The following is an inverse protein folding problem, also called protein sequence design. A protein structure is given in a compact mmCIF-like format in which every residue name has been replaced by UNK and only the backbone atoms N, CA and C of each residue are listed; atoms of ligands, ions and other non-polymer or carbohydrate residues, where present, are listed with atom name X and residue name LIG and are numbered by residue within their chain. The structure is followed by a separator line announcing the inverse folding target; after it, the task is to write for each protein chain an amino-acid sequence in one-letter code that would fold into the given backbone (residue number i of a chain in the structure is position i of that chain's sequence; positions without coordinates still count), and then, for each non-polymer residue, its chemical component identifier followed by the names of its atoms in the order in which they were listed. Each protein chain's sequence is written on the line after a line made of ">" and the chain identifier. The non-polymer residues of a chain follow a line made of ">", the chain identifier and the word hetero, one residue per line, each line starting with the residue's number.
data_IF_622251048755
#
_entry.id   IF_622251048755
#
_cell.length_a   1.000
_cell.length_b   1.000
_cell.length_c   1.000
_cell.angle_alpha   90.00
_cell.angle_beta   90.00
_cell.angle_gamma   90.00
#
_symmetry.space_group_name_H-M   'P 1'
#
loop_
_entity.id
_entity.type
_entity.pdbx_description
1 polymer ?
#
# COMPACT_ATOMS: atom_id res chain seq x y z
N UNK A 1 -44.58 -41.66 30.87
CA UNK A 1 -43.56 -41.09 31.30
C UNK A 1 -42.93 -41.00 29.41
N UNK A 2 -43.05 -39.92 28.75
CA UNK A 2 -42.40 -39.86 27.77
C UNK A 2 -40.79 -38.96 27.94
N UNK A 3 -40.50 -40.06 27.20
CA UNK A 3 -38.56 -40.00 27.23
C UNK A 3 -38.19 -38.77 26.16
N UNK A 4 -37.43 -37.80 26.93
CA UNK A 4 -36.63 -36.98 26.65
C UNK A 4 -35.35 -37.30 25.52
N UNK A 5 -36.02 -36.65 23.87
CA UNK A 5 -35.08 -36.90 23.08
C UNK A 5 -33.74 -35.76 23.12
N UNK A 6 -32.50 -36.64 23.11
CA UNK A 6 -31.25 -35.40 22.70
C UNK A 6 -30.93 -33.98 22.05
N UNK A 7 -31.10 -33.00 22.23
CA UNK A 7 -31.13 -32.13 21.70
C UNK A 7 -29.81 -32.00 20.71
N UNK A 8 -30.70 -31.82 19.51
CA UNK A 8 -29.45 -31.52 18.45
C UNK A 8 -29.10 -30.05 18.33
N UNK A 9 -27.72 -30.06 18.82
CA UNK A 9 -27.06 -28.76 18.89
C UNK A 9 -26.97 -28.15 17.33
N UNK A 10 -27.72 -27.68 17.35
CA UNK A 10 -27.12 -26.82 16.18
C UNK A 10 -25.89 -25.58 15.76
N UNK A 11 -25.02 -26.57 15.26
CA UNK A 11 -23.64 -26.02 15.40
C UNK A 11 -23.90 -25.13 14.29
N UNK A 12 -24.30 -23.40 14.17
CA UNK A 12 -24.11 -22.46 13.67
C UNK A 12 -22.89 -22.77 12.50
N UNK A 13 -22.91 -22.49 11.40
CA UNK A 13 -21.46 -22.96 10.36
C UNK A 13 -21.05 -21.33 10.24
N UNK A 14 -21.81 -20.47 10.32
CA UNK A 14 -20.89 -19.15 10.91
C UNK A 14 -20.89 -18.63 12.46
N UNK A 15 -20.81 -19.64 13.58
CA UNK A 15 -20.29 -19.42 14.62
C UNK A 15 -18.35 -19.30 14.46
N UNK A 16 -17.92 -18.23 15.37
CA UNK A 16 -16.61 -18.27 14.89
C UNK A 16 -16.12 -19.10 15.27
N UNK A 17 -15.04 -20.15 14.54
CA UNK A 17 -14.44 -21.22 14.68
C UNK A 17 -13.92 -20.91 16.29
N UNK A 18 -13.55 -21.88 17.01
CA UNK A 18 -12.97 -21.74 17.59
C UNK A 18 -11.54 -22.21 18.23
N UNK A 19 -11.06 -21.63 16.68
CA UNK A 19 -9.84 -21.76 16.43
C UNK A 19 -8.74 -20.89 16.94
N UNK A 20 -7.40 -21.22 17.86
CA UNK A 20 -6.45 -20.34 18.02
C UNK A 20 -6.29 -18.67 17.93
N UNK A 21 -6.09 -17.95 18.73
CA UNK A 21 -5.76 -16.51 18.15
C UNK A 21 -4.18 -16.84 17.60
N UNK A 22 -4.17 -15.88 16.84
CA UNK A 22 -2.72 -15.77 16.20
C UNK A 22 -1.40 -15.45 17.05
N UNK A 23 -0.22 -16.48 16.84
CA UNK A 23 0.54 -15.75 17.98
C UNK A 23 1.17 -14.30 17.47
N UNK A 24 0.83 -13.77 18.66
CA UNK A 24 1.01 -12.32 18.83
C UNK A 24 2.92 -12.05 18.56
N UNK A 25 3.02 -12.18 17.43
CA UNK A 25 4.85 -12.37 17.10
C UNK A 25 5.58 -10.67 16.55
N UNK A 26 4.64 -9.67 15.80
CA UNK A 26 5.03 -8.78 15.75
C UNK A 26 5.22 -7.61 16.62
N UNK A 27 6.19 -6.97 16.84
CA UNK A 27 6.53 -6.40 17.70
C UNK A 27 6.11 -4.64 17.56
N UNK A 28 6.60 -3.27 17.84
CA UNK A 28 6.10 -2.20 17.93
C UNK A 28 6.91 -1.86 16.00
N UNK A 29 7.99 -1.98 16.66
CA UNK A 29 9.21 -2.01 15.14
C UNK A 29 8.37 -2.38 14.24
N UNK A 30 8.31 -3.94 14.06
CA UNK A 30 7.39 -4.23 13.22
C UNK A 30 6.25 -3.69 12.42
N UNK A 31 5.52 -3.36 13.64
CA UNK A 31 4.23 -2.46 13.02
C UNK A 31 5.12 -1.51 12.58
N UNK A 32 5.12 -0.25 12.59
CA UNK A 32 6.03 0.28 12.03
C UNK A 32 6.58 0.27 10.19
N UNK A 33 7.80 -0.87 10.37
CA UNK A 33 8.07 -1.53 9.01
C UNK A 33 7.20 -1.76 8.27
N UNK A 34 5.53 -2.53 8.41
CA UNK A 34 5.35 -3.79 7.71
C UNK A 34 4.01 -2.22 7.20
N UNK A 35 3.73 -0.84 7.85
CA UNK A 35 3.82 0.24 7.42
C UNK A 35 4.30 1.18 6.26
N UNK A 36 5.19 1.29 6.99
CA UNK A 36 6.60 1.69 5.62
C UNK A 36 6.83 0.94 4.63
N UNK A 37 7.11 -0.12 4.67
CA UNK A 37 7.40 -1.20 3.86
C UNK A 37 5.99 -1.29 2.57
N UNK A 38 5.37 -1.42 3.23
CA UNK A 38 3.88 -1.17 2.55
C UNK A 38 3.75 -0.09 1.38
N UNK A 39 3.63 1.16 1.95
CA UNK A 39 3.83 2.15 1.58
C UNK A 39 5.15 2.70 0.34
N UNK A 40 6.29 2.60 0.98
CA UNK A 40 7.46 2.36 -0.05
C UNK A 40 7.60 1.62 -0.89
N UNK A 41 6.78 1.68 -2.32
CA UNK A 41 6.51 1.00 -3.58
C UNK A 41 7.80 1.61 -4.14
N UNK A 42 7.05 1.17 -5.47
CA UNK A 42 7.61 1.64 -7.13
C UNK A 42 6.84 2.49 -6.89
N UNK A 43 6.01 3.21 -6.45
CA UNK A 43 5.13 4.57 -6.58
C UNK A 43 6.13 5.35 -6.50
N UNK A 44 6.89 5.76 -5.99
CA UNK A 44 7.94 6.91 -5.53
C UNK A 44 9.33 7.43 -6.50
N UNK A 45 9.31 6.55 -7.63
CA UNK A 45 10.62 6.19 -8.42
C UNK A 45 9.46 6.64 -9.92
N UNK A 46 8.05 6.52 -10.27
CA UNK A 46 7.64 6.61 -10.82
C UNK A 46 6.91 7.77 -11.24
N UNK A 47 5.78 8.00 -9.95
CA UNK A 47 4.67 9.34 -10.00
C UNK A 47 5.35 11.26 -9.98
N UNK A 48 7.09 10.86 -9.42
CA UNK A 48 7.52 12.20 -9.39
C UNK A 48 7.46 12.92 -10.70
N UNK A 49 7.76 11.84 -11.23
CA UNK A 49 8.16 12.31 -12.74
C UNK A 49 6.52 12.83 -14.03
N UNK A 50 5.45 11.63 -12.93
CA UNK A 50 4.42 12.20 -13.48
C UNK A 50 3.37 13.39 -12.92
N UNK A 51 3.99 14.14 -11.62
CA UNK A 51 3.37 14.95 -11.10
C UNK A 51 4.38 15.78 -11.60
N UNK A 52 5.52 15.82 -11.72
CA UNK A 52 6.60 17.22 -12.54
C UNK A 52 5.84 17.68 -13.81
N UNK A 53 5.33 16.34 -14.71
CA UNK A 53 4.26 16.49 -16.39
C UNK A 53 3.53 17.21 -16.42
N UNK A 54 2.76 17.24 -14.63
CA UNK A 54 0.99 17.66 -14.99
C UNK A 54 1.18 19.21 -14.42
N UNK A 55 2.66 19.50 -13.65
CA UNK A 55 2.21 20.58 -12.71
C UNK A 55 3.69 21.75 -13.15
N UNK A 56 4.72 21.26 -13.74
CA UNK A 56 6.10 21.72 -14.14
C UNK A 56 5.66 23.49 -14.35
N UNK A 57 4.53 23.81 -15.40
CA UNK A 57 4.40 24.83 -16.04
C UNK A 57 3.78 26.24 -14.85
N UNK A 58 3.03 25.69 -13.52
CA UNK A 58 2.58 26.44 -12.59
C UNK A 58 3.51 26.47 -10.90
N UNK A 59 4.88 25.77 -11.03
CA UNK A 59 5.74 26.37 -9.71
C UNK A 59 5.96 24.63 -9.32
N UNK A 60 6.72 24.80 -8.49
CA UNK A 60 7.63 24.08 -8.05
C UNK A 60 6.87 23.71 -6.76
N UNK A 61 6.29 24.64 -6.12
CA UNK A 61 5.27 24.95 -4.84
C UNK A 61 3.98 24.47 -4.62
N UNK A 62 3.55 23.93 -5.92
CA UNK A 62 2.31 22.86 -6.08
C UNK A 62 3.01 21.66 -6.24
N UNK A 63 3.97 21.16 -7.04
CA UNK A 63 4.39 19.74 -6.90
C UNK A 63 4.85 19.19 -5.09
N UNK A 64 5.50 20.12 -4.64
CA UNK A 64 5.78 19.51 -3.47
C UNK A 64 4.25 19.65 -2.58
N UNK A 65 3.82 20.95 -2.74
CA UNK A 65 2.26 21.12 -2.12
C UNK A 65 1.04 19.83 -2.13
N UNK A 66 0.86 19.15 -3.54
CA UNK A 66 0.61 17.90 -3.65
C UNK A 66 0.80 16.92 -3.11
N UNK A 67 2.23 16.54 -2.58
CA UNK A 67 2.79 15.69 -1.95
C UNK A 67 2.07 15.95 -0.75
N UNK A 68 2.37 16.62 0.06
CA UNK A 68 2.34 17.34 1.63
C UNK A 68 0.42 16.91 1.61
N UNK A 69 -0.09 17.72 0.71
CA UNK A 69 -1.69 17.42 0.92
C UNK A 69 -2.50 16.22 1.31
N UNK A 70 -1.61 15.28 -0.18
CA UNK A 70 -2.24 13.70 0.26
C UNK A 70 -1.92 13.00 0.84
N UNK A 71 -0.16 13.57 1.53
CA UNK A 71 0.11 12.63 3.02
C UNK A 71 -0.72 12.85 3.92
N UNK A 72 -1.45 14.30 3.96
CA UNK A 72 -2.32 14.82 5.46
C UNK A 72 -3.10 13.97 5.02
N UNK A 73 -4.12 14.19 4.01
CA UNK A 73 -5.66 13.25 3.46
C UNK A 73 -5.25 11.61 4.32
N UNK A 74 -4.27 11.09 3.62
CA UNK A 74 -3.04 9.90 3.99
C UNK A 74 -3.57 9.37 5.49
N UNK A 75 -2.54 10.30 6.40
CA UNK A 75 -2.30 10.53 7.92
C UNK A 75 -3.57 10.60 8.48
N UNK A 76 -4.97 11.17 7.82
CA UNK A 76 -6.03 11.35 8.80
C UNK A 76 -7.19 9.77 8.57
N UNK A 77 -7.18 9.04 7.20
CA UNK A 77 -7.51 8.20 6.98
C UNK A 77 -6.69 7.05 7.55
N UNK A 78 -5.56 7.12 7.98
CA UNK A 78 -4.51 6.43 8.86
C UNK A 78 -4.88 6.51 10.03
N UNK A 79 -5.05 6.94 10.93
CA UNK A 79 -5.47 7.84 11.88
C UNK A 79 -6.77 7.17 12.59
N UNK A 80 -7.93 7.32 11.36
CA UNK A 80 -9.49 7.09 11.80
C UNK A 80 -9.57 5.27 11.66
N UNK A 81 -8.25 4.78 10.78
CA UNK A 81 -8.55 3.48 10.94
C UNK A 81 -7.99 3.12 12.04
N UNK A 82 -6.80 3.38 12.64
CA UNK A 82 -6.11 3.23 13.85
C UNK A 82 -7.14 2.86 14.91
N UNK A 83 -8.14 4.09 15.00
CA UNK A 83 -9.00 3.76 16.22
C UNK A 83 -9.80 2.40 16.05
N UNK A 84 -10.11 2.26 14.61
CA UNK A 84 -10.61 0.79 14.31
C UNK A 84 -10.10 -0.29 14.43
N UNK A 85 -9.10 -0.50 14.36
CA UNK A 85 -7.72 -1.69 14.37
C UNK A 85 -8.06 -1.19 15.86
N UNK A 86 -7.70 -0.46 16.83
CA UNK A 86 -7.52 -0.48 18.07
C UNK A 86 -8.89 -1.37 18.88
N UNK A 87 -10.05 -0.69 18.47
CA UNK A 87 -11.41 -1.24 19.02
C UNK A 87 -11.71 -2.68 18.67
N UNK A 88 -11.29 -3.13 17.49
CA UNK A 88 -11.52 -4.44 16.51
C UNK A 88 -10.01 -5.39 15.92
N UNK A 89 -9.30 -5.82 16.81
CA UNK A 89 -8.05 -6.05 16.47
C UNK A 89 -8.06 -7.50 16.24
N UNK A 90 -9.00 -7.76 15.51
CA UNK A 90 -9.07 -9.26 14.74
C UNK A 90 -8.09 -9.51 13.51
N UNK A 91 -7.68 -10.68 12.89
CA UNK A 91 -7.17 -11.01 11.93
C UNK A 91 -8.52 -10.41 11.00
N UNK A 92 -8.36 -9.88 9.67
CA UNK A 92 -9.01 -9.55 8.70
C UNK A 92 -9.27 -7.89 8.31
N UNK A 93 -9.07 -7.37 9.27
CA UNK A 93 -8.92 -6.06 8.78
C UNK A 93 -9.71 -4.90 8.36
N UNK A 94 -10.27 -4.13 7.20
CA UNK A 94 -11.53 -3.97 6.65
C UNK A 94 -12.13 -4.36 6.69
N UNK A 95 -12.07 -6.22 6.32
CA UNK A 95 -13.64 -6.77 6.35
C UNK A 95 -14.39 -7.04 7.22
N UNK A 96 -13.56 -6.96 8.44
CA UNK A 96 -14.29 -6.93 9.89
C UNK A 96 -14.50 -5.48 9.97
N UNK A 97 -14.41 -4.23 9.75
CA UNK A 97 -14.84 -3.53 10.25
C UNK A 97 -16.19 -3.02 9.25
N UNK A 98 -16.59 -3.55 8.02
CA UNK A 98 -17.28 -3.39 7.19
C UNK A 98 -18.38 -3.77 7.77
N UNK A 99 -18.27 -5.42 8.22
CA UNK A 99 -18.95 -6.39 8.76
C UNK A 99 -19.62 -5.78 9.64
N UNK A 100 -18.99 -5.37 10.60
CA UNK A 100 -19.12 -5.03 12.20
C UNK A 100 -20.33 -3.72 11.91
N UNK A 101 -19.88 -2.69 10.96
CA UNK A 101 -20.56 -1.41 11.06
C UNK A 101 -22.30 -1.44 9.82
N UNK A 102 -21.77 -2.51 8.79
CA UNK A 102 -22.85 -1.68 7.69
C UNK A 102 -23.33 -3.89 7.46
N UNK A 103 -22.71 -4.75 8.02
CA UNK A 103 -23.06 -6.47 8.13
C UNK A 103 -22.85 -6.75 6.76
N UNK A 104 -23.10 -8.37 6.59
CA UNK A 104 -22.36 -9.26 5.63
C UNK A 104 -22.06 -8.51 4.05
N UNK A 105 -23.22 -7.84 3.70
CA UNK A 105 -23.23 -7.52 2.11
C UNK A 105 -22.13 -6.46 2.06
N UNK A 106 -21.65 -5.34 2.67
CA UNK A 106 -20.64 -4.23 2.19
C UNK A 106 -19.48 -5.35 2.97
N UNK A 107 -19.54 -5.96 3.70
CA UNK A 107 -18.11 -6.33 3.91
C UNK A 107 -17.72 -7.74 3.00
N UNK A 108 -18.97 -8.15 2.02
CA UNK A 108 -18.72 -9.44 1.44
C UNK A 108 -18.27 -8.21 -0.32
N UNK A 109 -19.18 -7.01 -0.59
CA UNK A 109 -18.48 -6.45 -1.63
C UNK A 109 -17.35 -5.87 -1.83
N UNK A 110 -16.38 -4.95 0.00
CA UNK A 110 -15.50 -5.34 -0.35
C UNK A 110 -14.13 -6.12 -0.17
N UNK A 111 -14.69 -7.87 0.00
CA UNK A 111 -13.48 -8.80 -0.02
C UNK A 111 -13.85 -9.09 -1.69
N UNK A 112 -15.24 -8.68 -2.41
CA UNK A 112 -15.25 -9.14 -3.66
C UNK A 112 -14.15 -7.94 -4.75
N UNK A 113 -14.25 -7.13 -3.85
CA UNK A 113 -13.41 -6.03 -4.63
C UNK A 113 -11.99 -5.63 -4.83
N UNK A 114 -11.41 -6.41 -3.45
CA UNK A 114 -10.47 -6.48 -2.86
C UNK A 114 -9.56 -7.77 -3.79
N UNK A 115 -10.27 -8.82 -3.85
CA UNK A 115 -9.72 -10.20 -4.42
C UNK A 115 -9.67 -10.13 -5.87
N UNK A 116 -11.05 -9.15 -6.56
CA UNK A 116 -10.65 -9.35 -8.46
C UNK A 116 -10.67 -7.85 -9.12
N UNK A 117 -10.15 -7.05 -7.98
CA UNK A 117 -10.26 -5.79 -9.06
C UNK A 117 -8.54 -5.14 -8.05
N UNK A 118 -8.56 -4.83 -7.34
CA UNK A 118 -7.38 -3.89 -6.39
C UNK A 118 -6.35 -4.77 -6.47
N UNK A 119 -6.51 -6.37 -6.39
CA UNK A 119 -4.98 -6.54 -5.92
C UNK A 119 -4.60 -7.10 -7.12
N UNK A 120 -5.36 -7.55 -8.05
CA UNK A 120 -5.08 -8.21 -9.06
C UNK A 120 -4.38 -6.92 -10.36
N UNK A 121 -5.19 -5.67 -10.02
CA UNK A 121 -4.54 -4.70 -10.84
C UNK A 121 -3.49 -4.15 -10.33
N UNK A 122 -3.17 -4.38 -9.02
CA UNK A 122 -1.87 -3.83 -8.29
C UNK A 122 -1.03 -4.29 -8.55
N UNK A 123 -0.92 -5.99 -8.81
CA UNK A 123 0.12 -6.75 -9.49
C UNK A 123 0.53 -6.71 -11.23
N UNK A 124 -0.39 -6.20 -11.93
CA UNK A 124 -0.95 -5.86 -12.69
C UNK A 124 0.35 -4.68 -13.47
N UNK A 125 -0.01 -3.69 -12.65
CA UNK A 125 0.54 -2.48 -12.52
C UNK A 125 1.83 -2.50 -12.06
N UNK A 126 2.31 -3.04 -10.87
CA UNK A 126 3.65 -3.56 -10.49
C UNK A 126 4.30 -4.61 -11.68
N UNK A 127 4.37 -5.05 -12.06
CA UNK A 127 5.01 -6.07 -13.23
C UNK A 127 4.87 -5.16 -14.35
N UNK A 128 3.84 -4.30 -15.00
CA UNK A 128 4.43 -3.45 -15.82
C UNK A 128 4.88 -2.26 -15.75
N UNK A 129 5.03 -1.58 -14.60
CA UNK A 129 6.36 -1.12 -13.97
C UNK A 129 7.99 -1.40 -14.64
N UNK A 130 7.88 -2.46 -13.81
CA UNK A 130 9.08 -3.64 -13.72
C UNK A 130 9.42 -3.57 -14.91
N UNK A 131 8.78 -4.17 -16.14
CA UNK A 131 9.18 -4.36 -17.75
C UNK A 131 9.40 -3.01 -18.20
N UNK A 132 8.19 -1.75 -18.18
CA UNK A 132 8.84 -0.83 -18.43
C UNK A 132 10.35 -0.35 -18.04
N UNK A 133 10.93 -0.16 -16.63
CA UNK A 133 12.78 -0.26 -16.24
C UNK A 133 13.31 -1.00 -17.31
N UNK A 134 13.11 -2.18 -17.52
CA UNK A 134 13.71 -3.22 -17.46
C UNK A 134 14.01 -3.23 -19.13
N UNK A 135 12.84 -2.96 -20.00
CA UNK A 135 12.97 -2.42 -21.23
C UNK A 135 13.82 -0.98 -21.79
N UNK A 136 14.53 -0.07 -20.54
CA UNK A 136 14.83 0.91 -20.65
C UNK A 136 16.56 0.61 -20.58
N UNK A 137 16.73 -0.92 -19.92
CA UNK A 137 18.14 -0.99 -20.03
C UNK A 137 18.76 -2.58 -20.87
N UNK A 138 17.15 -3.55 -21.29
CA UNK A 138 17.74 -4.28 -22.53
C UNK A 138 16.52 -3.75 -23.18
N UNK A 139 17.07 -3.98 -24.58
CA UNK A 139 15.96 -3.69 -25.73
C UNK A 139 15.01 -4.99 -25.55
N UNK A 140 13.62 -4.49 -25.32
CA UNK A 140 12.57 -5.22 -25.55
C UNK A 140 11.12 -5.45 -26.35
N UNK A 141 11.16 -5.82 -27.40
CA UNK A 141 10.14 -5.40 -28.22
C UNK A 141 8.79 -5.86 -27.37
N UNK A 142 7.50 -5.05 -27.75
CA UNK A 142 6.25 -5.83 -27.88
C UNK A 142 5.91 -7.18 -26.95
N UNK A 143 6.14 -8.10 -27.72
CA UNK A 143 5.81 -9.15 -27.92
C UNK A 143 6.89 -9.59 -26.46
N UNK A 144 7.70 -9.88 -26.35
CA UNK A 144 8.83 -10.01 -25.34
C UNK A 144 8.10 -9.42 -23.61
N UNK A 145 8.13 -7.96 -24.17
CA UNK A 145 7.47 -7.41 -22.61
C UNK A 145 5.89 -8.23 -21.98
N UNK A 146 5.34 -8.59 -22.81
CA UNK A 146 4.30 -9.01 -22.27
C UNK A 146 4.43 -11.23 -21.73
N UNK A 147 5.67 -11.31 -22.40
CA UNK A 147 5.96 -12.62 -21.66
C UNK A 147 6.73 -12.55 -20.57
N UNK A 148 7.37 -11.70 -20.67
CA UNK A 148 8.43 -11.21 -19.35
C UNK A 148 7.69 -11.00 -18.08
N UNK A 149 6.64 -9.85 -18.23
CA UNK A 149 5.61 -9.78 -17.69
C UNK A 149 4.92 -10.36 -17.01
N UNK A 150 4.49 -11.58 -17.92
CA UNK A 150 3.83 -12.92 -16.89
C UNK A 150 5.00 -13.82 -16.19
N UNK A 151 6.22 -13.96 -17.30
CA UNK A 151 7.46 -14.97 -16.42
C UNK A 151 7.57 -13.81 -15.04
N UNK A 152 7.66 -13.29 -14.76
CA UNK A 152 7.65 -12.71 -13.57
C UNK A 152 6.44 -12.82 -12.59
N UNK A 153 5.76 -12.46 -12.70
CA UNK A 153 4.53 -12.76 -11.61
C UNK A 153 4.53 -14.56 -11.82
N UNK A 154 4.62 -15.52 -12.66
CA UNK A 154 4.42 -16.82 -12.09
C UNK A 154 6.07 -17.61 -11.75
N UNK A 155 7.11 -16.69 -11.41
CA UNK A 155 8.62 -16.74 -10.51
C UNK A 155 8.27 -16.07 -9.74
N UNK A 156 7.47 -15.39 -9.16
CA UNK A 156 7.47 -14.57 -7.91
C UNK A 156 6.45 -15.41 -7.38
N UNK A 157 5.19 -15.56 -7.86
CA UNK A 157 4.49 -16.54 -7.19
C UNK A 157 4.80 -18.23 -6.70
N UNK A 158 5.61 -18.81 -7.43
CA UNK A 158 6.52 -19.94 -7.35
C UNK A 158 7.14 -19.71 -6.16
N UNK A 159 7.93 -18.33 -5.97
CA UNK A 159 8.84 -18.16 -4.88
C UNK A 159 7.85 -18.46 -3.51
N UNK A 160 7.11 -17.34 -3.78
CA UNK A 160 5.67 -17.35 -2.38
C UNK A 160 5.41 -18.88 -2.48
N UNK A 161 4.90 -19.70 -2.86
CA UNK A 161 4.40 -20.85 -2.59
C UNK A 161 5.62 -21.99 -2.32
N UNK A 162 6.58 -21.93 -2.59
CA UNK A 162 7.92 -22.97 -2.25
C UNK A 162 7.88 -22.69 -0.95
N UNK A 163 7.99 -21.59 -0.79
CA UNK A 163 8.41 -21.02 0.88
C UNK A 163 8.06 -19.43 1.81
N UNK A 164 7.55 -19.68 2.89
CA UNK A 164 7.33 -17.86 2.94
C UNK A 164 9.10 -17.65 3.66
N UNK A 165 9.65 -18.48 3.90
CA UNK A 165 10.79 -17.91 4.16
C UNK A 165 11.99 -17.59 3.26
N UNK A 166 11.73 -18.42 1.65
CA UNK A 166 12.17 -17.20 1.14
C UNK A 166 11.43 -16.15 0.08
N UNK A 167 10.01 -16.05 0.81
CA UNK A 167 9.67 -14.69 -0.04
C UNK A 167 10.17 -13.41 1.17
N UNK A 168 10.28 -13.53 2.29
CA UNK A 168 10.16 -13.19 2.99
C UNK A 168 11.63 -12.23 3.06
N UNK A 169 12.96 -13.54 2.71
CA UNK A 169 14.20 -13.57 2.12
C UNK A 169 14.36 -11.75 0.85
N UNK A 170 13.25 -12.42 -0.18
CA UNK A 170 13.30 -11.77 -1.21
C UNK A 170 13.01 -10.12 -1.01
N UNK A 171 11.80 -10.26 -0.49
CA UNK A 171 11.40 -8.50 0.56
C UNK A 171 12.02 -7.80 0.80
N UNK A 172 12.75 -8.71 1.84
CA UNK A 172 14.23 -7.52 2.53
C UNK A 172 14.93 -7.30 1.83
N UNK A 173 15.74 -7.96 1.02
CA UNK A 173 16.80 -7.74 -0.03
C UNK A 173 16.15 -6.69 -0.87
N UNK A 174 14.79 -6.82 -1.84
CA UNK A 174 14.24 -5.50 -2.20
C UNK A 174 14.15 -4.11 -1.67
N UNK A 175 13.53 -4.21 -0.05
CA UNK A 175 13.52 -2.94 0.45
C UNK A 175 14.49 -2.33 0.79
N UNK A 176 15.51 -3.26 1.17
CA UNK A 176 16.74 -2.27 1.38
C UNK A 176 17.28 -1.77 0.30
N UNK A 177 17.75 -2.65 -1.17
CA UNK A 177 18.25 -1.94 -1.70
C UNK A 177 17.17 -0.29 -2.52
N UNK A 178 15.98 -0.85 -2.54
CA UNK A 178 14.91 0.50 -2.64
C UNK A 178 14.83 1.19 -1.86
N UNK A 179 14.88 1.22 -0.71
CA UNK A 179 15.65 2.17 0.55
C UNK A 179 17.18 2.98 -0.03
N UNK A 180 18.02 2.28 -0.18
CA UNK A 180 19.57 2.72 -0.72
C UNK A 180 19.47 3.19 -1.68
N UNK A 181 18.64 3.10 -2.95
CA UNK A 181 18.58 3.77 -4.06
C UNK A 181 17.96 4.80 -4.04
N UNK A 182 16.72 5.17 -3.18
CA UNK A 182 15.99 6.39 -2.67
C UNK A 182 17.11 7.49 -1.91
N UNK A 183 18.10 7.00 -1.28
CA UNK A 183 18.34 7.92 -0.04
C UNK A 183 20.26 7.91 -1.18
N UNK A 184 20.59 7.53 -2.52
CA UNK A 184 21.40 7.45 -3.33
C UNK A 184 21.27 8.86 -3.73
N UNK A 185 18.98 8.64 -5.08
CA UNK A 185 19.21 9.67 -5.63
C UNK A 185 19.05 10.99 -4.91
N UNK A 186 18.46 11.20 -3.47
CA UNK A 186 18.16 12.18 -2.64
C UNK A 186 19.59 12.66 -3.00
N UNK A 187 21.02 12.13 -2.05
CA UNK A 187 22.11 12.65 -1.75
C UNK A 187 23.20 13.04 -2.77
N UNK A 188 23.26 12.18 -4.21
CA UNK A 188 23.67 12.59 -5.39
C UNK A 188 24.15 14.16 -5.92
N UNK A 189 22.82 14.93 -6.09
CA UNK A 189 22.23 15.90 -6.39
C UNK A 189 23.07 16.88 -6.08
N UNK A 190 22.89 16.88 -4.42
CA UNK A 190 23.74 17.60 -3.42
C UNK A 190 24.98 17.35 -3.52
N UNK A 191 25.68 16.32 -3.28
CA UNK A 191 27.05 15.82 -3.43
C UNK A 191 27.91 16.20 -4.77
N UNK A 192 27.12 16.46 -5.97
CA UNK A 192 28.10 16.94 -7.58
C UNK A 192 27.39 18.22 -7.47
N UNK A 193 26.87 19.04 -6.33
CA UNK A 193 26.97 20.46 -6.53
C UNK A 193 25.80 20.91 -7.74
N UNK A 194 25.06 19.86 -8.17
CA UNK A 194 24.19 20.25 -9.43
C UNK A 194 22.70 20.33 -8.92
N UNK A 195 22.81 21.14 -8.38
CA UNK A 195 21.67 22.07 -7.55
C UNK A 195 20.92 22.75 -9.04
N UNK A 196 19.89 22.56 -9.32
CA UNK A 196 19.57 23.17 -10.07
C UNK A 196 18.69 24.70 -9.76
N UNK A 197 18.76 25.65 -10.56
CA UNK A 197 17.87 27.09 -9.81
C UNK A 197 16.85 27.31 -9.89
N UNK A 198 16.70 27.40 -8.28
CA UNK A 198 14.87 27.20 -7.96
C UNK A 198 14.87 28.45 -9.13
N UNK A 199 13.32 27.32 -9.36
CA UNK A 199 12.15 28.21 -10.49
C UNK A 199 12.12 28.93 -10.32
N UNK A 200 11.95 30.25 -10.99
CA UNK A 200 11.37 31.82 -11.46
C UNK A 200 10.38 31.76 -10.09
N UNK A 201 9.53 31.30 -10.69
CA UNK A 201 7.86 31.05 -9.87
C UNK A 201 7.81 29.97 -8.81
N UNK A 202 7.31 30.01 -8.12
CA UNK A 202 7.30 28.54 -6.82
C UNK A 202 5.77 28.67 -6.86
N UNK A 203 5.00 29.54 -7.38
CA UNK A 203 3.18 29.23 -7.38
C UNK A 203 3.04 30.13 -8.38
N UNK A 204 1.56 29.83 -8.59
CA UNK A 204 0.58 30.12 -9.63
C UNK A 204 0.54 31.66 -9.73
N UNK A 205 1.02 32.42 -10.89
CA UNK A 205 0.29 33.95 -10.98
C UNK A 205 -0.96 33.83 -10.99
N UNK A 206 -1.82 33.05 -11.16
CA UNK A 206 -3.18 33.01 -11.45
C UNK A 206 -4.18 31.17 -11.07
N UNK A 207 -5.26 31.32 -10.39
CA UNK A 207 -5.56 29.87 -10.66
C UNK A 207 -6.42 30.11 -11.67
N UNK A 208 -6.50 29.07 -12.73
CA UNK A 208 -7.03 28.23 -13.47
C UNK A 208 -7.79 27.13 -13.81
N UNK A 209 -9.33 26.63 -14.81
CA UNK A 209 -9.78 25.75 -14.71
C UNK A 209 -8.26 24.79 -15.28
N UNK A 210 -7.48 24.55 -15.89
CA UNK A 210 -6.96 23.81 -16.16
C UNK A 210 -5.59 23.48 -14.69
N UNK A 211 -5.41 24.71 -13.96
CA UNK A 211 -4.88 24.26 -13.05
C UNK A 211 -5.72 23.13 -12.10
N UNK A 212 -6.81 23.57 -12.35
CA UNK A 212 -7.66 22.40 -11.21
C UNK A 212 -7.73 20.96 -11.94
N UNK A 213 -7.55 21.10 -13.31
CA UNK A 213 -7.71 19.23 -13.71
C UNK A 213 -6.12 19.08 -13.20
N UNK A 214 -5.06 19.45 -13.57
CA UNK A 214 -3.92 19.40 -13.57
C UNK A 214 -3.08 19.10 -11.87
N UNK A 215 -4.28 19.51 -10.76
CA UNK A 215 -3.62 19.51 -9.15
C UNK A 215 -4.99 18.09 -9.06
N UNK A 216 -6.29 17.79 -9.68
CA UNK A 216 -6.32 16.37 -9.43
C UNK A 216 -6.30 15.43 -10.05
N UNK A 217 -5.66 15.51 -11.04
CA UNK A 217 -4.66 14.06 -11.78
C UNK A 217 -3.44 14.15 -10.82
N UNK A 218 -2.29 14.79 -10.78
CA UNK A 218 -1.64 15.09 -9.51
C UNK A 218 -1.52 14.37 -8.31
N UNK A 219 -3.01 14.66 -7.81
CA UNK A 219 -3.24 14.16 -6.17
C UNK A 219 -3.72 12.72 -6.73
N UNK A 220 -4.23 12.15 -7.51
CA UNK A 220 -4.51 11.02 -8.12
C UNK A 220 -3.40 10.02 -8.37
N UNK A 221 -2.32 10.85 -8.66
CA UNK A 221 -0.82 10.31 -9.12
C UNK A 221 0.12 9.98 -7.98
N UNK A 222 -0.09 10.91 -7.08
CA UNK A 222 0.37 10.97 -5.57
C UNK A 222 -0.61 10.03 -4.74
N UNK A 223 -1.32 9.48 -4.82
CA UNK A 223 -2.13 8.48 -4.01
C UNK A 223 -1.63 7.31 -4.02
N UNK A 224 -1.33 6.94 -5.29
CA UNK A 224 -0.38 5.48 -5.37
C UNK A 224 0.62 5.40 -4.81
N UNK A 225 1.65 6.33 -4.55
CA UNK A 225 2.38 5.92 -3.94
C UNK A 225 2.69 5.81 -2.22
N UNK A 226 1.39 6.84 -1.64
CA UNK A 226 0.93 6.26 -0.39
C UNK A 226 -0.01 5.61 0.07
N UNK A 227 -0.14 4.25 -0.90
CA UNK A 227 -1.17 2.72 -1.16
C UNK A 227 -0.35 2.22 -0.09
N UNK A 228 -0.70 1.19 0.82
CA UNK A 228 -0.47 -0.02 1.23
C UNK A 228 -0.20 0.43 3.10
N UNK A 229 -0.77 1.57 3.39
CA UNK A 229 -0.38 1.72 5.24
C UNK A 229 -1.81 0.41 5.87
N UNK A 230 -3.06 0.40 4.56
CA UNK A 230 -3.86 -0.45 5.07
C UNK A 230 -3.52 -1.53 5.62
N UNK A 231 -2.30 -2.15 5.22
CA UNK A 231 -1.79 -3.70 5.32
C UNK A 231 -1.84 -4.41 6.49
N UNK A 232 -1.51 -2.78 7.59
CA UNK A 232 -1.17 -3.48 8.89
C UNK A 232 -2.43 -4.27 9.68
N UNK A 233 -4.02 -3.49 9.04
CA UNK A 233 -4.99 -4.17 9.67
C UNK A 233 -5.12 -5.36 9.59
N UNK A 234 -5.13 -6.48 8.36
CA UNK A 234 -5.14 -8.01 8.65
C UNK A 234 -4.33 -8.48 9.66
N UNK A 235 -3.32 -8.12 9.82
CA UNK A 235 -1.84 -8.83 10.61
C UNK A 235 -2.42 -7.88 12.15
N UNK A 236 -3.42 -7.52 12.56
CA UNK A 236 -3.19 -6.49 13.62
C UNK A 236 -3.43 -7.77 14.56
N UNK A 237 -3.45 -8.96 14.60
CA UNK A 237 -3.83 -10.40 15.06
C UNK A 237 -2.77 -11.24 15.85
N UNK A 238 -1.59 -10.07 14.75
CA UNK A 238 -0.09 -10.88 15.05
C UNK A 238 0.43 -9.76 15.91
N UNK A 239 -0.10 -8.09 15.79
CA UNK A 239 0.87 -7.54 16.65
C UNK A 239 0.43 -7.70 18.02
N UNK A 240 1.64 -7.51 19.17
CA UNK A 240 1.87 -7.37 20.19
C UNK A 240 1.16 -6.07 20.86
N UNK A 241 0.62 -5.88 21.91
CA UNK A 241 -0.39 -5.00 22.17
C UNK A 241 -0.81 -4.13 21.30
N UNK A 242 -1.74 -4.69 20.19
CA UNK A 242 -2.30 -4.22 18.78
C UNK A 242 -3.08 -2.90 19.09
N UNK A 243 -4.11 -2.65 20.42
CA UNK A 243 -4.48 -1.32 20.64
C UNK A 243 -3.35 -0.40 20.55
N UNK A 244 -2.14 -0.46 20.80
CA UNK A 244 -1.10 0.45 20.78
C UNK A 244 -0.43 0.84 19.64
N UNK A 245 0.19 -0.35 19.55
CA UNK A 245 1.34 -0.73 18.30
C UNK A 245 0.36 -0.63 17.12
N UNK A 246 -0.91 -1.10 17.02
CA UNK A 246 -1.70 -0.83 15.53
C UNK A 246 -1.58 0.76 15.19
N UNK A 247 -1.68 1.62 15.96
CA UNK A 247 -1.97 2.91 16.09
C UNK A 247 -0.83 3.28 15.82
N UNK A 248 0.73 2.96 16.20
CA UNK A 248 1.51 4.03 16.68
C UNK A 248 2.16 2.99 15.36
N UNK A 249 2.25 2.47 14.83
CA UNK A 249 2.56 1.82 13.60
C UNK A 249 1.92 3.01 12.16
N UNK A 250 0.48 2.98 12.56
CA UNK A 250 -0.07 4.12 11.33
C UNK A 250 0.27 5.25 11.47
N UNK A 251 1.00 6.18 12.67
CA UNK A 251 1.20 6.99 12.55
C UNK A 251 2.41 7.53 12.28
N UNK A 252 3.39 6.57 13.13
CA UNK A 252 4.73 7.13 12.45
C UNK A 252 5.58 6.33 10.93
N UNK A 253 4.84 5.55 10.90
CA UNK A 253 5.03 4.60 9.41
C UNK A 253 4.86 5.30 8.18
#
# INVERSE_FOLDING_TARGET
>A
MPGDLPSTGSTDPLAPSAGGTLPRVLGPFDAVMVVVGGIIGSGIFLKPGVVALYLDHFGLGLIIGVWVVVGLITLCGALTLAELAAMLPHAGGPYVYLREAYGRLPAFLWGWTEMTIIRPGSLGALTAATVIYLSKIVYLDRHWQEGVALGIVLLLSLVNVIGARWGAALQNVTVVAKLGFLAFIIVLPLAVSRVPQPPAEWWPGRWTPDLGKALGLAMIAVMWPYDGWINIAPVAEEVREPQRNVPLGLALG
#
